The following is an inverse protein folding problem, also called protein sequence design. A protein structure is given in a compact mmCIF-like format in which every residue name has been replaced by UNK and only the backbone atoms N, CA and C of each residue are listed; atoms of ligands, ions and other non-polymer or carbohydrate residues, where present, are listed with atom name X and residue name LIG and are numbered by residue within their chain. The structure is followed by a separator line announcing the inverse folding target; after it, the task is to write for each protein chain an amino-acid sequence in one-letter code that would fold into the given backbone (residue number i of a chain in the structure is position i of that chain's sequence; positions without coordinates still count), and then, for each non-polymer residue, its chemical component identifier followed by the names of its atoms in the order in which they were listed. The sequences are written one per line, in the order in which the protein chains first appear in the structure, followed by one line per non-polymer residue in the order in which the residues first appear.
data_IF_726634318966
#
_entry.id   IF_726634318966
#
_cell.length_a   1.000
_cell.length_b   1.000
_cell.length_c   1.000
_cell.angle_alpha   90.00
_cell.angle_beta   90.00
_cell.angle_gamma   90.00
#
_symmetry.space_group_name_H-M   'P 1'
#
loop_
_entity.id
_entity.type
_entity.pdbx_description
1 polymer ?
#
# COMPACT_ATOMS: atom_id res chain seq x y z
N UNK A 1 -25.38 -55.57 56.33
CA UNK A 1 -26.21 -54.02 55.63
C UNK A 1 -25.35 -53.12 55.31
N UNK A 2 -24.11 -53.09 55.58
CA UNK A 2 -23.26 -51.38 55.24
C UNK A 2 -22.85 -51.88 54.07
N UNK A 3 -22.53 -53.15 53.86
CA UNK A 3 -21.70 -53.89 52.35
C UNK A 3 -22.20 -53.57 51.18
N UNK A 4 -23.52 -54.20 51.57
CA UNK A 4 -24.63 -54.32 50.17
C UNK A 4 -24.93 -52.89 49.88
N UNK A 5 -25.02 -51.39 50.60
CA UNK A 5 -25.60 -50.28 50.31
C UNK A 5 -24.25 -49.44 49.79
N UNK A 6 -22.77 -50.02 50.06
CA UNK A 6 -21.64 -48.92 49.64
C UNK A 6 -21.22 -49.97 47.96
N UNK A 7 -21.92 -50.93 47.79
CA UNK A 7 -22.02 -51.88 46.43
C UNK A 7 -22.84 -50.56 45.73
N UNK A 8 -24.01 -50.86 45.99
CA UNK A 8 -25.44 -50.07 45.30
C UNK A 8 -25.12 -48.57 45.03
N UNK A 9 -24.42 -47.66 45.94
CA UNK A 9 -24.09 -46.89 45.96
C UNK A 9 -22.82 -46.22 44.55
N UNK A 10 -21.41 -47.07 44.71
CA UNK A 10 -20.52 -47.44 43.82
C UNK A 10 -21.00 -47.36 42.03
N UNK A 11 -22.32 -47.94 42.08
CA UNK A 11 -22.50 -48.64 41.07
C UNK A 11 -23.84 -47.40 40.89
N UNK A 12 -24.33 -47.02 41.79
CA UNK A 12 -24.75 -45.10 41.25
C UNK A 12 -24.21 -44.28 40.77
N UNK A 13 -22.90 -44.18 41.25
CA UNK A 13 -21.85 -42.85 41.22
C UNK A 13 -21.54 -43.36 39.31
N UNK A 14 -21.25 -44.69 39.60
CA UNK A 14 -20.55 -45.32 38.17
C UNK A 14 -21.52 -44.80 37.40
N UNK A 15 -22.92 -45.27 37.29
CA UNK A 15 -23.83 -45.31 36.39
C UNK A 15 -23.79 -43.64 36.00
N UNK A 16 -24.05 -42.83 37.55
CA UNK A 16 -24.18 -41.43 36.80
C UNK A 16 -22.90 -40.51 36.31
N UNK A 17 -21.98 -41.12 36.57
CA UNK A 17 -20.65 -40.91 35.93
C UNK A 17 -20.82 -40.72 34.16
N UNK A 18 -21.32 -42.31 33.93
CA UNK A 18 -21.28 -42.85 32.38
C UNK A 18 -22.64 -42.04 31.65
N UNK A 19 -23.32 -42.13 32.43
CA UNK A 19 -24.79 -41.03 31.73
C UNK A 19 -24.60 -39.36 31.87
N UNK A 20 -23.70 -39.01 32.30
CA UNK A 20 -23.58 -37.69 32.47
C UNK A 20 -21.96 -37.42 31.27
N UNK A 21 -21.51 -38.79 30.58
CA UNK A 21 -20.14 -38.30 29.92
C UNK A 21 -21.26 -38.82 28.50
N UNK A 22 -22.45 -39.52 28.29
CA UNK A 22 -23.10 -39.87 27.56
C UNK A 22 -23.50 -38.33 26.91
N UNK A 23 -24.77 -37.94 27.57
CA UNK A 23 -25.12 -36.61 27.42
C UNK A 23 -24.39 -35.45 27.28
N UNK A 24 -23.13 -35.82 27.44
CA UNK A 24 -21.70 -34.28 27.33
C UNK A 24 -21.92 -34.86 25.80
N UNK A 25 -21.54 -35.59 25.39
CA UNK A 25 -21.56 -36.46 24.12
C UNK A 25 -22.21 -35.91 22.86
N UNK A 26 -23.82 -36.00 23.15
CA UNK A 26 -24.59 -35.54 22.44
C UNK A 26 -24.72 -34.47 22.22
N UNK A 27 -24.60 -33.38 23.10
CA UNK A 27 -24.70 -32.15 23.45
C UNK A 27 -23.56 -31.48 22.46
N UNK A 28 -22.07 -31.62 22.43
CA UNK A 28 -21.17 -31.29 21.63
C UNK A 28 -21.39 -31.74 20.37
N UNK A 29 -22.15 -33.28 19.60
CA UNK A 29 -22.55 -33.19 18.21
C UNK A 29 -23.05 -32.92 18.00
N UNK A 30 -24.28 -32.18 18.40
CA UNK A 30 -25.27 -31.15 18.18
C UNK A 30 -24.49 -29.79 17.86
N UNK A 31 -23.80 -29.35 18.74
CA UNK A 31 -23.24 -28.01 18.84
C UNK A 31 -22.97 -27.72 17.16
N UNK A 32 -21.56 -29.08 17.19
CA UNK A 32 -21.10 -28.65 15.89
C UNK A 32 -21.51 -29.14 14.85
N UNK A 33 -22.95 -29.85 14.20
CA UNK A 33 -23.68 -30.42 13.80
C UNK A 33 -24.43 -29.01 13.05
N UNK A 34 -24.36 -27.84 14.20
CA UNK A 34 -25.77 -27.05 13.88
C UNK A 34 -24.50 -25.57 13.57
N UNK A 35 -23.13 -25.61 14.28
CA UNK A 35 -21.79 -25.07 13.57
C UNK A 35 -21.22 -25.46 11.94
N UNK A 36 -21.61 -26.81 11.50
CA UNK A 36 -21.17 -27.23 10.07
C UNK A 36 -22.64 -26.28 9.40
N UNK A 37 -23.90 -26.57 10.16
CA UNK A 37 -24.78 -25.84 9.13
C UNK A 37 -24.68 -24.13 8.83
N UNK A 38 -24.26 -23.51 9.88
CA UNK A 38 -23.99 -22.13 9.26
C UNK A 38 -23.13 -21.97 9.10
N UNK A 39 -22.18 -22.67 8.76
CA UNK A 39 -20.85 -22.23 8.11
C UNK A 39 -21.11 -22.67 6.54
N UNK A 40 -21.79 -23.62 6.51
CA UNK A 40 -22.17 -23.78 5.04
C UNK A 40 -23.34 -23.36 4.35
N UNK A 41 -24.00 -22.66 5.37
CA UNK A 41 -25.03 -21.52 4.43
C UNK A 41 -24.33 -19.95 4.18
N UNK A 42 -22.56 -19.96 4.71
CA UNK A 42 -22.01 -18.74 4.93
C UNK A 42 -22.63 -17.55 6.16
N UNK A 43 -23.51 -17.93 6.76
CA UNK A 43 -23.60 -17.27 7.94
C UNK A 43 -22.63 -17.30 9.20
N UNK A 44 -21.65 -16.45 9.03
CA UNK A 44 -20.29 -16.09 9.69
C UNK A 44 -20.47 -15.99 11.02
N UNK A 45 -21.60 -15.49 11.37
CA UNK A 45 -22.00 -14.98 13.00
C UNK A 45 -22.35 -16.11 13.72
N UNK A 46 -23.83 -16.79 13.42
CA UNK A 46 -23.84 -17.78 13.73
C UNK A 46 -22.93 -19.16 13.74
N UNK A 47 -21.96 -19.06 12.64
CA UNK A 47 -21.13 -20.25 12.50
C UNK A 47 -20.07 -19.73 13.64
N UNK A 48 -19.37 -18.45 14.06
CA UNK A 48 -18.37 -17.92 14.79
C UNK A 48 -18.74 -18.69 16.46
N UNK A 49 -20.11 -18.14 16.31
CA UNK A 49 -20.89 -18.55 17.90
C UNK A 49 -21.00 -20.02 17.85
N UNK A 50 -21.86 -20.94 17.15
CA UNK A 50 -21.47 -22.33 17.16
C UNK A 50 -20.19 -22.94 17.59
N UNK A 51 -18.79 -22.45 16.56
CA UNK A 51 -18.21 -23.03 16.61
C UNK A 51 -17.03 -22.98 18.06
N UNK A 52 -17.32 -21.64 18.44
CA UNK A 52 -16.91 -21.27 19.57
C UNK A 52 -17.25 -21.90 20.73
N UNK A 53 -18.59 -22.61 21.00
CA UNK A 53 -19.41 -23.36 21.73
C UNK A 53 -18.91 -24.66 21.27
N UNK A 54 -18.73 -25.19 20.17
CA UNK A 54 -18.59 -26.26 20.10
C UNK A 54 -17.10 -26.86 20.51
N UNK A 55 -15.92 -25.79 20.44
CA UNK A 55 -14.81 -25.51 20.80
C UNK A 55 -14.24 -25.99 22.06
N UNK A 56 -15.39 -25.59 22.95
CA UNK A 56 -15.85 -25.86 24.30
C UNK A 56 -15.97 -27.65 25.00
N UNK A 57 -16.64 -27.99 24.00
CA UNK A 57 -16.16 -29.56 23.87
C UNK A 57 -15.26 -30.41 23.73
N UNK A 58 -14.58 -31.18 24.66
CA UNK A 58 -13.08 -31.74 24.37
C UNK A 58 -13.02 -33.03 23.07
N UNK A 59 -14.19 -33.35 22.81
CA UNK A 59 -14.03 -34.26 21.59
C UNK A 59 -14.04 -33.19 20.39
N UNK A 60 -14.59 -32.34 20.59
CA UNK A 60 -14.89 -31.13 19.15
C UNK A 60 -13.09 -30.15 18.77
N UNK A 61 -11.95 -30.31 20.32
CA UNK A 61 -10.80 -29.89 20.05
C UNK A 61 -10.00 -30.24 19.42
N UNK A 62 -10.13 -29.86 17.76
CA UNK A 62 -9.29 -30.53 17.02
C UNK A 62 -9.19 -29.81 15.60
N UNK A 63 -7.89 -29.93 14.49
CA UNK A 63 -7.73 -28.95 13.50
C UNK A 63 -8.67 -28.44 12.81
N UNK A 64 -9.55 -29.85 11.93
CA UNK A 64 -10.54 -28.95 11.56
C UNK A 64 -11.69 -27.78 12.12
N UNK A 65 -11.84 -28.04 13.66
CA UNK A 65 -13.27 -27.77 14.11
C UNK A 65 -12.33 -25.97 14.31
N UNK A 66 -11.36 -26.04 14.93
CA UNK A 66 -10.76 -24.30 14.86
C UNK A 66 -10.34 -23.76 13.64
N UNK A 67 -9.44 -24.77 12.48
CA UNK A 67 -9.73 -24.01 10.89
C UNK A 67 -11.06 -23.77 10.62
N UNK A 68 -11.79 -24.06 10.76
CA UNK A 68 -13.47 -23.55 10.65
C UNK A 68 -13.78 -22.70 11.53
N UNK A 69 -13.31 -22.39 12.45
CA UNK A 69 -13.86 -21.55 13.50
C UNK A 69 -12.58 -20.10 13.12
N UNK A 70 -11.52 -20.37 12.67
CA UNK A 70 -10.72 -18.94 12.61
C UNK A 70 -11.27 -18.66 11.07
N UNK A 71 -11.82 -19.56 9.94
CA UNK A 71 -12.10 -18.90 8.76
C UNK A 71 -13.60 -18.13 9.27
N UNK A 72 -14.39 -18.71 9.61
CA UNK A 72 -15.54 -17.88 10.37
C UNK A 72 -15.24 -16.68 10.95
N UNK A 73 -14.46 -16.41 12.25
CA UNK A 73 -14.03 -15.42 12.28
C UNK A 73 -13.59 -14.14 11.33
N UNK A 74 -12.84 -14.71 10.59
CA UNK A 74 -12.04 -13.92 9.42
C UNK A 74 -13.48 -12.95 8.95
N UNK A 75 -14.21 -14.07 7.95
CA UNK A 75 -15.59 -14.22 7.33
C UNK A 75 -16.23 -12.64 8.19
N UNK A 76 -16.25 -13.06 9.34
CA UNK A 76 -17.52 -11.97 10.46
C UNK A 76 -16.86 -10.81 10.45
N UNK A 77 -14.94 -10.83 10.68
CA UNK A 77 -14.51 -9.68 10.51
C UNK A 77 -13.71 -9.32 12.22
N UNK A 78 -14.11 -10.69 12.76
CA UNK A 78 -13.52 -10.79 14.05
C UNK A 78 -12.09 -10.93 13.85
N UNK A 79 -10.87 -9.77 13.29
CA UNK A 79 -9.74 -10.39 12.89
C UNK A 79 -8.76 -10.36 14.42
N UNK A 80 -9.21 -9.66 15.52
CA UNK A 80 -8.91 -10.03 16.85
C UNK A 80 -8.97 -11.94 17.09
N UNK A 81 -9.95 -11.58 17.84
CA UNK A 81 -10.48 -13.70 17.62
C UNK A 81 -9.79 -14.52 17.09
N UNK A 82 -9.90 -14.16 15.45
CA UNK A 82 -9.08 -15.37 14.49
C UNK A 82 -7.73 -15.13 14.83
N UNK A 83 -7.26 -13.70 14.86
CA UNK A 83 -5.51 -14.22 15.60
C UNK A 83 -5.43 -14.62 16.68
N UNK A 84 -5.83 -14.44 18.12
CA UNK A 84 -6.08 -15.90 19.22
C UNK A 84 -6.16 -16.78 18.54
N UNK A 85 -6.82 -17.29 17.99
CA UNK A 85 -7.55 -18.44 17.27
C UNK A 85 -5.98 -19.21 16.81
N UNK A 86 -5.76 -18.38 15.80
CA UNK A 86 -4.53 -18.63 14.66
C UNK A 86 -3.55 -18.97 15.80
N UNK A 87 -3.70 -18.03 16.49
CA UNK A 87 -2.23 -18.45 18.02
C UNK A 87 -2.14 -20.37 18.47
N UNK A 88 -3.48 -20.16 19.06
CA UNK A 88 -3.74 -21.49 19.38
C UNK A 88 -3.47 -22.88 18.79
N UNK A 89 -3.66 -22.66 17.52
CA UNK A 89 -3.67 -23.54 16.80
C UNK A 89 -2.47 -23.54 16.46
N UNK A 90 -1.27 -22.58 16.09
CA UNK A 90 -0.22 -23.06 15.75
C UNK A 90 0.85 -23.78 16.93
N UNK A 91 0.63 -23.52 18.60
CA UNK A 91 0.73 -23.71 19.48
C UNK A 91 0.44 -25.31 19.75
N UNK A 92 -1.02 -26.06 19.40
CA UNK A 92 -1.42 -27.22 19.80
C UNK A 92 -1.27 -27.77 18.63
N UNK A 93 -1.76 -27.68 17.42
CA UNK A 93 -1.48 -28.47 16.07
C UNK A 93 -0.56 -27.82 15.05
N UNK A 94 0.81 -28.25 15.30
CA UNK A 94 1.95 -27.98 14.12
C UNK A 94 2.61 -29.26 13.73
N UNK A 95 1.60 -30.11 13.54
CA UNK A 95 1.77 -31.45 12.45
C UNK A 95 0.21 -31.54 11.88
N UNK A 96 -0.38 -30.83 11.42
CA UNK A 96 -1.72 -30.33 11.16
C UNK A 96 -1.49 -30.00 9.50
N UNK A 97 -2.41 -30.54 8.68
CA UNK A 97 -2.36 -30.01 6.97
C UNK A 97 -2.57 -28.68 7.23
N UNK A 98 -3.15 -27.83 7.48
CA UNK A 98 -3.56 -26.69 7.65
C UNK A 98 -2.53 -25.57 8.32
N UNK A 99 -1.75 -26.37 8.81
CA UNK A 99 -0.65 -25.75 9.83
C UNK A 99 0.13 -24.18 9.02
N UNK A 100 0.73 -24.40 7.41
CA UNK A 100 0.67 -23.57 6.49
C UNK A 100 0.19 -22.40 6.58
N UNK A 101 -1.01 -22.78 6.37
CA UNK A 101 -2.30 -22.19 5.92
C UNK A 101 -2.91 -21.06 6.84
N UNK A 102 -2.82 -21.53 8.01
CA UNK A 102 -2.81 -20.77 9.51
C UNK A 102 -1.90 -19.72 9.82
N UNK A 103 -0.82 -19.96 9.28
CA UNK A 103 0.82 -19.14 9.62
C UNK A 103 0.59 -18.36 8.93
N UNK A 104 0.12 -18.30 7.68
CA UNK A 104 -0.02 -17.13 6.47
C UNK A 104 -1.38 -16.41 7.12
N UNK A 105 -1.99 -16.88 7.27
CA UNK A 105 -3.55 -16.67 7.63
C UNK A 105 -3.16 -15.33 9.03
N UNK A 106 -2.24 -15.75 10.04
CA UNK A 106 -1.92 -15.37 11.01
C UNK A 106 -1.32 -13.64 10.67
N UNK A 107 -0.19 -13.94 9.74
CA UNK A 107 0.33 -13.11 9.27
C UNK A 107 0.00 -11.64 8.09
N UNK A 108 -1.28 -12.58 7.76
CA UNK A 108 -2.38 -11.26 6.91
C UNK A 108 -3.07 -10.91 7.99
N UNK A 109 -3.76 -11.50 9.25
CA UNK A 109 -4.25 -10.71 9.90
C UNK A 109 -3.64 -9.87 10.69
N UNK A 110 -1.96 -9.92 11.01
CA UNK A 110 -1.73 -8.70 11.67
C UNK A 110 -1.49 -7.78 10.55
N UNK A 111 -1.20 -7.72 9.20
CA UNK A 111 -1.22 -7.13 8.61
C UNK A 111 -2.58 -5.83 8.47
N UNK A 112 -3.90 -6.42 8.96
CA UNK A 112 -5.40 -6.16 8.82
C UNK A 112 -5.37 -4.89 10.34
N UNK A 113 -4.67 -5.77 10.85
CA UNK A 113 -5.11 -5.00 12.41
C UNK A 113 -3.65 -4.25 12.14
N UNK A 114 -3.06 -3.71 11.24
CA UNK A 114 -2.07 -2.99 11.30
C UNK A 114 -0.40 -2.97 11.89
N UNK A 115 -0.43 -3.76 12.47
CA UNK A 115 0.52 -4.73 13.46
C UNK A 115 1.68 -5.09 12.45
N UNK A 116 2.41 -4.01 11.43
CA UNK A 116 2.74 -4.32 10.55
C UNK A 116 4.30 -4.82 10.28
N UNK A 117 4.96 -4.32 11.53
CA UNK A 117 6.35 -5.15 12.09
C UNK A 117 5.89 -6.79 11.88
N UNK A 118 4.86 -6.84 13.01
CA UNK A 118 4.83 -8.38 13.08
C UNK A 118 4.16 -9.25 12.03
N UNK A 119 3.32 -8.67 11.52
CA UNK A 119 3.35 -9.27 9.80
C UNK A 119 4.19 -9.48 8.88
N UNK A 120 5.31 -8.72 8.74
CA UNK A 120 6.49 -9.02 8.34
C UNK A 120 7.36 -9.99 8.77
N UNK A 121 7.40 -10.41 10.15
CA UNK A 121 8.27 -11.19 10.71
C UNK A 121 7.71 -12.41 10.68
N UNK A 122 6.19 -12.52 10.44
CA UNK A 122 5.56 -13.79 10.55
C UNK A 122 5.11 -14.44 8.92
N UNK A 123 5.14 -13.66 7.99
CA UNK A 123 4.80 -14.04 6.95
C UNK A 123 6.41 -13.78 6.21
N UNK A 124 7.51 -13.69 6.44
CA UNK A 124 8.91 -14.07 6.54
C UNK A 124 9.24 -15.06 6.79
N UNK A 125 8.81 -15.68 8.01
CA UNK A 125 8.76 -16.89 8.71
C UNK A 125 8.40 -18.04 7.71
N UNK A 126 7.18 -17.86 7.90
CA UNK A 126 6.23 -18.71 6.85
C UNK A 126 6.93 -18.85 5.58
N UNK A 127 7.88 -17.72 4.58
CA UNK A 127 7.93 -17.43 3.01
C UNK A 127 9.69 -18.58 3.27
N UNK A 128 10.14 -18.85 4.36
CA UNK A 128 11.53 -19.78 5.10
C UNK A 128 10.63 -21.22 4.58
N UNK A 129 9.89 -21.30 5.69
CA UNK A 129 9.46 -22.51 6.04
C UNK A 129 8.51 -23.60 4.84
N UNK A 130 8.14 -22.61 3.88
CA UNK A 130 6.90 -23.17 2.69
C UNK A 130 6.71 -22.20 1.65
N UNK A 131 8.14 -22.74 0.94
CA UNK A 131 8.74 -22.37 -0.05
C UNK A 131 7.96 -22.59 -1.21
N UNK A 132 7.71 -23.53 -1.01
CA UNK A 132 6.14 -24.51 -2.62
C UNK A 132 4.99 -24.17 -2.40
N UNK A 133 5.01 -23.30 -1.23
CA UNK A 133 3.35 -23.44 -1.52
C UNK A 133 2.63 -22.37 -2.31
N UNK A 134 1.11 -23.05 -2.20
CA UNK A 134 0.38 -21.64 -3.44
C UNK A 134 0.22 -20.51 -2.77
N UNK A 135 0.26 -20.17 -1.38
CA UNK A 135 -0.27 -19.03 -0.84
C UNK A 135 1.68 -18.10 -0.61
N UNK A 136 2.81 -18.66 -1.18
CA UNK A 136 3.91 -18.07 -1.09
C UNK A 136 3.81 -17.01 -1.60
N UNK A 137 3.68 -16.35 -3.29
CA UNK A 137 3.10 -14.96 -3.67
C UNK A 137 2.02 -14.51 -2.99
N UNK A 138 1.24 -14.84 -2.35
CA UNK A 138 0.30 -14.16 -1.33
C UNK A 138 1.00 -13.45 -0.50
N UNK A 139 1.79 -14.21 0.45
CA UNK A 139 2.74 -14.45 1.72
C UNK A 139 4.02 -12.85 1.39
N UNK A 140 4.26 -13.08 0.20
CA UNK A 140 5.32 -12.04 -0.58
C UNK A 140 4.69 -10.57 -0.70
N UNK A 141 2.90 -10.44 -1.04
CA UNK A 141 2.37 -9.66 -1.22
C UNK A 141 1.63 -9.00 0.12
N UNK A 142 1.53 -8.99 0.60
CA UNK A 142 1.18 -9.00 2.52
C UNK A 142 2.73 -8.18 3.01
N UNK A 143 3.87 -8.98 2.81
CA UNK A 143 4.95 -8.48 3.37
C UNK A 143 5.25 -7.07 2.62
N UNK A 144 5.07 -6.82 1.73
CA UNK A 144 5.18 -5.69 0.41
C UNK A 144 4.33 -4.64 1.05
N UNK A 145 3.15 -4.96 0.91
CA UNK A 145 1.60 -4.38 1.59
C UNK A 145 2.03 -3.63 3.38
N UNK A 146 3.11 -4.14 4.14
CA UNK A 146 3.20 -4.19 5.40
C UNK A 146 4.31 -3.32 5.18
N UNK A 147 5.77 -3.59 4.61
CA UNK A 147 6.71 -1.97 3.83
C UNK A 147 6.01 -1.06 3.36
N UNK A 148 5.28 -1.32 2.76
CA UNK A 148 4.53 -0.42 1.96
C UNK A 148 3.72 0.75 3.33
N UNK A 149 2.85 0.03 4.27
CA UNK A 149 2.04 1.15 4.86
C UNK A 149 3.01 1.71 6.19
N UNK A 150 4.45 1.06 6.19
CA UNK A 150 5.47 1.51 7.17
C UNK A 150 6.60 2.69 6.14
N UNK A 151 6.62 2.93 4.97
CA UNK A 151 6.71 3.89 4.39
C UNK A 151 8.11 3.69 3.61
N UNK A 152 8.62 2.03 3.76
CA UNK A 152 9.30 1.49 3.23
C UNK A 152 9.46 1.24 1.88
N UNK A 153 9.21 2.08 0.66
CA UNK A 153 9.11 2.29 -0.74
C UNK A 153 10.17 1.29 -1.46
N UNK A 154 11.11 1.41 -1.13
CA UNK A 154 12.10 0.86 -1.85
C UNK A 154 12.42 -0.74 -1.68
N UNK A 155 12.24 -1.14 -0.18
CA UNK A 155 11.99 -2.49 -0.26
C UNK A 155 10.96 -3.34 -0.62
N UNK A 156 9.78 -2.27 -0.44
CA UNK A 156 8.16 -2.96 -0.89
C UNK A 156 8.48 -3.30 -2.37
N UNK A 157 8.82 -2.10 -3.05
CA UNK A 157 9.70 -2.36 -4.26
C UNK A 157 10.27 -3.56 -4.78
N UNK A 158 11.00 -3.89 -4.27
CA UNK A 158 11.56 -5.31 -4.44
C UNK A 158 11.02 -6.57 -4.14
N UNK A 159 10.16 -6.36 -3.09
CA UNK A 159 9.30 -7.60 -2.84
C UNK A 159 8.45 -7.45 -3.72
N UNK A 160 7.13 -6.38 -4.69
CA UNK A 160 6.57 -6.52 -5.54
C UNK A 160 7.49 -6.89 -7.01
N UNK A 161 8.63 -6.15 -7.20
CA UNK A 161 9.07 -6.99 -8.67
C UNK A 161 9.58 -8.13 -8.35
N UNK A 162 9.90 -9.21 -7.23
CA UNK A 162 10.29 -10.29 -7.03
C UNK A 162 8.62 -10.94 -7.37
N UNK A 163 7.43 -10.50 -6.64
CA UNK A 163 6.47 -11.36 -7.18
C UNK A 163 6.03 -11.26 -8.84
N UNK A 164 6.40 -9.86 -9.10
CA UNK A 164 5.77 -9.77 -10.43
C UNK A 164 6.86 -10.62 -11.79
N UNK A 165 8.19 -11.10 -11.40
CA UNK A 165 9.46 -11.60 -12.38
C UNK A 165 8.97 -13.42 -11.83
N UNK A 166 8.83 -13.88 -10.40
CA UNK A 166 9.13 -14.98 -9.74
C UNK A 166 7.58 -15.47 -10.53
N UNK A 167 6.72 -15.09 -10.07
CA UNK A 167 5.20 -15.67 -9.87
C UNK A 167 4.09 -14.97 -10.82
N UNK A 168 4.28 -15.15 -12.43
CA UNK A 168 4.12 -14.03 -13.31
C UNK A 168 2.08 -14.55 -13.57
N UNK A 169 2.01 -15.90 -13.36
CA UNK A 169 0.91 -16.31 -12.95
C UNK A 169 -0.36 -16.08 -11.96
N UNK A 170 0.94 -15.23 -10.66
CA UNK A 170 -0.02 -15.31 -9.07
C UNK A 170 -1.47 -14.28 -9.72
N UNK A 171 -2.33 -14.13 -9.17
CA UNK A 171 -3.60 -13.79 -8.46
C UNK A 171 -2.71 -11.96 -7.89
N UNK A 172 -1.92 -12.19 -7.53
CA UNK A 172 -1.42 -10.93 -6.94
C UNK A 172 -0.57 -10.18 -7.61
N UNK A 173 0.19 -10.89 -9.06
CA UNK A 173 0.58 -10.14 -9.53
C UNK A 173 0.52 -8.71 -10.38
N UNK A 174 -1.10 -8.62 -10.62
CA UNK A 174 -1.99 -7.72 -11.48
C UNK A 174 -1.54 -6.19 -10.08
N UNK A 175 -1.45 -7.00 -8.81
CA UNK A 175 -1.53 -5.89 -7.77
C UNK A 175 -0.35 -5.42 -7.02
N UNK A 176 0.26 -6.56 -7.86
CA UNK A 176 1.95 -5.80 -7.05
C UNK A 176 2.60 -4.59 -8.37
N UNK A 177 1.62 -5.07 -9.52
CA UNK A 177 2.65 -4.07 -10.40
C UNK A 177 1.73 -2.97 -10.37
N UNK A 178 0.56 -2.78 -9.83
CA UNK A 178 -0.03 -1.39 -9.75
C UNK A 178 0.52 -0.84 -8.62
N UNK A 179 0.91 -1.32 -7.66
CA UNK A 179 1.92 -1.12 -6.64
C UNK A 179 3.19 -0.15 -6.87
N UNK A 180 4.29 -0.97 -7.51
CA UNK A 180 5.60 -0.72 -8.71
C UNK A 180 5.12 0.88 -9.37
N UNK A 181 4.17 0.76 -10.15
CA UNK A 181 3.49 2.19 -11.01
C UNK A 181 3.47 3.22 -9.73
N UNK A 182 2.89 2.98 -8.62
CA UNK A 182 2.60 3.53 -7.52
C UNK A 182 3.38 4.36 -6.71
N UNK A 183 4.82 3.20 -6.91
CA UNK A 183 6.04 3.72 -6.03
C UNK A 183 6.61 4.73 -7.13
N UNK A 184 7.07 4.48 -8.17
CA UNK A 184 7.47 4.76 -9.20
C UNK A 184 7.00 6.63 -9.58
N UNK A 185 5.79 6.79 -9.56
CA UNK A 185 4.84 7.65 -9.40
C UNK A 185 5.37 8.60 -8.90
N UNK A 186 5.18 8.46 -7.28
CA UNK A 186 5.60 9.45 -6.02
C UNK A 186 7.43 9.36 -6.38
N UNK A 187 7.93 9.18 -6.91
CA UNK A 187 9.68 9.06 -6.74
C UNK A 187 9.21 10.14 -7.60
N UNK A 188 8.58 10.15 -8.92
CA UNK A 188 8.78 11.16 -9.61
C UNK A 188 7.87 12.63 -9.23
N UNK A 189 6.52 11.98 -8.53
CA UNK A 189 6.48 13.78 -7.82
C UNK A 189 7.09 14.67 -7.05
N UNK A 190 7.78 13.53 -6.16
CA UNK A 190 9.03 13.81 -5.30
C UNK A 190 10.32 14.96 -6.14
N UNK A 191 10.90 14.45 -7.19
CA UNK A 191 11.95 15.19 -8.08
C UNK A 191 11.18 16.16 -8.78
N UNK A 192 10.09 15.85 -9.30
CA UNK A 192 8.93 16.98 -9.52
C UNK A 192 9.11 19.07 -8.82
N UNK A 193 8.81 18.32 -7.22
CA UNK A 193 9.01 18.94 -6.09
C UNK A 193 9.99 19.48 -5.83
N UNK A 194 11.23 18.68 -6.26
CA UNK A 194 12.48 18.87 -5.46
C UNK A 194 13.12 20.28 -6.70
N UNK A 195 13.03 20.10 -7.95
CA UNK A 195 12.89 20.71 -9.10
C UNK A 195 12.16 22.17 -8.96
N UNK A 196 11.03 22.04 -8.60
CA UNK A 196 10.48 23.07 -8.55
C UNK A 196 10.83 24.00 -7.23
N UNK A 197 11.14 23.44 -6.19
CA UNK A 197 11.63 24.23 -5.59
C UNK A 197 13.28 24.86 -5.56
N UNK A 198 13.89 24.28 -6.02
CA UNK A 198 14.80 24.85 -6.94
C UNK A 198 15.36 26.14 -7.47
N UNK A 199 13.83 25.53 -8.96
CA UNK A 199 13.62 27.12 -9.68
C UNK A 199 13.33 27.82 -9.03
N UNK A 200 12.26 27.79 -7.70
CA UNK A 200 11.69 29.06 -7.31
C UNK A 200 13.10 29.92 -6.61
N UNK A 201 14.08 29.10 -5.49
CA UNK A 201 15.34 29.78 -5.41
C UNK A 201 15.79 30.83 -6.00
N UNK A 202 16.25 29.58 -7.04
CA UNK A 202 17.20 30.73 -8.49
C UNK A 202 16.16 31.72 -9.05
N UNK A 203 15.23 31.67 -8.80
CA UNK A 203 14.24 32.46 -9.34
C UNK A 203 14.43 33.63 -8.42
N UNK A 204 14.26 33.48 -6.98
CA UNK A 204 14.21 34.58 -5.98
C UNK A 204 15.63 35.13 -6.09
N UNK A 205 16.68 34.76 -5.73
CA UNK A 205 18.06 34.86 -6.23
C UNK A 205 18.69 35.61 -7.09
N UNK A 206 17.77 35.56 -8.67
CA UNK A 206 18.06 36.58 -9.61
C UNK A 206 16.86 37.39 -9.79
N UNK A 207 15.87 37.38 -8.68
CA UNK A 207 15.14 38.68 -8.60
C UNK A 207 15.78 39.89 -7.44
N UNK A 208 16.21 39.36 -6.30
CA UNK A 208 17.26 40.37 -5.59
C UNK A 208 18.47 40.41 -5.99
N UNK A 209 19.17 39.85 -7.40
CA UNK A 209 20.45 40.36 -7.93
C UNK A 209 19.93 41.44 -9.26
N UNK A 210 18.66 41.23 -9.12
CA UNK A 210 18.09 42.17 -10.58
C UNK A 210 18.47 43.89 -9.69
N UNK A 211 17.23 43.33 -8.68
CA UNK A 211 16.77 44.50 -7.45
C UNK A 211 17.88 45.35 -7.15
N UNK A 212 19.22 44.55 -7.10
CA UNK A 212 20.26 45.08 -6.42
C UNK A 212 21.11 45.95 -7.47
N UNK A 213 21.06 45.49 -9.04
CA UNK A 213 21.55 45.51 -10.16
C UNK A 213 20.96 47.37 -10.07
N UNK A 214 19.41 47.06 -10.19
CA UNK A 214 18.80 48.35 -10.43
C UNK A 214 18.90 49.16 -9.09
N UNK A 215 19.17 48.92 -7.99
CA UNK A 215 19.26 50.09 -7.10
C UNK A 215 20.73 50.99 -7.74
N UNK A 216 21.82 49.58 -7.64
CA UNK A 216 23.39 50.49 -8.38
C UNK A 216 22.97 51.55 -9.53
N UNK A 217 22.17 51.30 -10.73
CA UNK A 217 21.91 52.26 -11.72
C UNK A 217 21.01 53.35 -10.99
N UNK A 218 20.04 53.08 -10.29
CA UNK A 218 19.62 54.55 -9.45
C UNK A 218 20.06 55.71 -9.18
N UNK A 219 21.53 55.44 -9.17
CA UNK A 219 22.63 57.04 -8.96
C UNK A 219 22.49 57.98 -9.91
N UNK A 220 22.02 57.67 -11.44
CA UNK A 220 22.36 58.50 -12.69
C UNK A 220 21.25 58.87 -13.15
N UNK A 221 19.98 58.52 -13.11
CA UNK A 221 19.13 59.15 -14.07
C UNK A 221 17.60 58.43 -13.83
N UNK A 222 16.64 59.54 -13.10
CA UNK A 222 15.48 59.05 -12.20
C UNK A 222 14.49 58.56 -13.53
N UNK A 223 14.58 58.76 -14.72
CA UNK A 223 13.21 58.48 -15.91
C UNK A 223 13.74 57.28 -16.03
N UNK A 224 14.77 56.90 -16.71
CA UNK A 224 15.30 55.64 -16.93
C UNK A 224 14.98 54.41 -16.35
N UNK A 225 15.27 54.81 -14.42
CA UNK A 225 14.80 53.84 -13.53
C UNK A 225 13.37 53.45 -13.71
N UNK A 226 12.24 54.64 -13.89
CA UNK A 226 10.60 54.46 -13.87
C UNK A 226 10.47 53.24 -14.62
N UNK A 227 11.83 53.36 -16.04
CA UNK A 227 10.96 52.39 -16.96
C UNK A 227 11.65 51.04 -16.99
N UNK A 228 12.72 50.81 -16.19
CA UNK A 228 13.07 49.83 -16.01
C UNK A 228 12.76 48.82 -14.68
N UNK A 229 12.21 49.50 -13.77
CA UNK A 229 11.57 49.23 -12.61
C UNK A 229 10.21 48.76 -13.05
N UNK A 230 9.24 49.03 -14.28
CA UNK A 230 7.87 48.60 -14.98
C UNK A 230 8.47 47.97 -15.19
N UNK A 231 8.89 47.60 -16.25
CA UNK A 231 9.80 46.62 -16.96
C UNK A 231 10.20 44.95 -15.68
N UNK A 232 10.56 45.54 -14.86
CA UNK A 232 10.84 43.87 -14.26
C UNK A 232 9.59 43.67 -12.66
N UNK A 233 8.76 44.78 -12.79
CA UNK A 233 7.52 44.19 -12.17
C UNK A 233 6.80 43.41 -13.17
N UNK A 234 6.69 43.83 -14.50
CA UNK A 234 6.13 42.96 -15.33
C UNK A 234 6.60 41.57 -15.75
N UNK A 235 7.49 41.83 -15.66
CA UNK A 235 8.40 40.00 -15.44
C UNK A 235 8.49 39.40 -14.63
N UNK A 236 8.28 39.90 -13.76
CA UNK A 236 8.05 39.02 -12.07
C UNK A 236 6.68 38.53 -12.15
N UNK A 237 5.48 39.38 -12.50
CA UNK A 237 4.19 39.11 -12.71
C UNK A 237 3.86 37.74 -13.98
N UNK A 238 4.77 37.69 -14.75
CA UNK A 238 4.43 36.44 -15.86
C UNK A 238 5.28 35.54 -15.15
N UNK A 239 6.64 36.03 -14.39
CA UNK A 239 7.50 34.57 -13.96
C UNK A 239 6.78 33.85 -12.53
N UNK A 240 5.56 34.76 -12.18
CA UNK A 240 4.64 34.13 -11.24
C UNK A 240 3.83 33.62 -11.51
N UNK A 241 3.22 34.16 -12.59
CA UNK A 241 1.96 32.82 -13.89
C UNK A 241 2.64 31.76 -14.01
N UNK A 242 4.09 31.35 -14.42
CA UNK A 242 4.49 30.63 -14.80
C UNK A 242 4.31 29.53 -13.55
N UNK A 243 4.97 30.24 -12.24
CA UNK A 243 4.87 29.12 -11.44
C UNK A 243 3.67 28.81 -11.13
N UNK A 244 2.29 29.77 -11.16
CA UNK A 244 1.31 29.01 -10.73
C UNK A 244 0.77 27.88 -12.05
N UNK A 245 1.08 28.38 -12.99
CA UNK A 245 0.84 27.59 -14.31
C UNK A 245 1.53 26.03 -13.90
N UNK A 246 2.68 25.90 -13.92
CA UNK A 246 3.80 24.70 -13.51
C UNK A 246 2.92 24.00 -11.97
N UNK A 247 2.72 24.86 -11.25
CA UNK A 247 1.47 24.37 -10.11
C UNK A 247 0.23 23.39 -10.74
N UNK A 248 -0.43 24.11 -11.57
CA UNK A 248 -1.31 23.26 -12.01
C UNK A 248 -1.23 22.20 -13.07
N UNK A 249 -0.27 22.46 -13.79
CA UNK A 249 0.25 21.16 -14.63
C UNK A 249 0.80 20.17 -13.32
N UNK A 250 1.29 20.39 -12.59
CA UNK A 250 1.91 19.38 -11.45
C UNK A 250 0.24 18.15 -11.13
N UNK A 251 -0.50 19.25 -10.74
CA UNK A 251 -2.00 19.21 -10.09
C UNK A 251 -2.56 18.32 -11.41
N UNK A 252 -2.78 18.52 -12.58
CA UNK A 252 -3.73 18.20 -13.50
C UNK A 252 -3.03 16.68 -13.90
N UNK A 253 -0.98 16.91 -13.96
CA UNK A 253 -0.76 15.05 -13.84
C UNK A 253 -0.95 14.67 -12.79
N UNK A 254 -0.86 15.26 -11.08
CA UNK A 254 -1.36 14.08 -10.01
C UNK A 254 -2.90 13.50 -10.68
N UNK A 255 -3.85 14.45 -10.87
CA UNK A 255 -5.28 13.73 -11.13
C UNK A 255 -5.37 12.78 -12.34
N UNK A 256 -4.55 12.70 -13.67
CA UNK A 256 -4.23 11.92 -14.84
C UNK A 256 -3.98 10.99 -14.29
N UNK A 257 -2.75 10.85 -13.44
CA UNK A 257 -2.39 9.11 -13.22
C UNK A 257 -3.32 8.70 -12.13
N UNK A 258 -4.27 8.88 -11.38
CA UNK A 258 -5.47 8.44 -11.27
C UNK A 258 -6.69 7.82 -11.93
N UNK A 259 -6.81 8.53 -13.08
CA UNK A 259 -7.69 7.86 -14.20
C UNK A 259 -7.24 7.25 -15.08
N UNK A 260 -6.08 7.31 -15.71
CA UNK A 260 -5.08 6.21 -16.58
C UNK A 260 -4.71 5.09 -15.99
N UNK A 261 -4.99 4.96 -14.33
CA UNK A 261 -4.47 3.24 -13.58
C UNK A 261 -5.71 2.62 -13.65
N UNK A 262 -7.03 2.93 -14.28
CA UNK A 262 -8.23 1.97 -14.58
C UNK A 262 -7.74 1.65 -16.00
N UNK A 263 -7.27 2.13 -16.92
CA UNK A 263 -6.74 1.59 -18.22
C UNK A 263 -6.06 1.07 -19.46
N UNK A 264 -4.81 1.44 -18.26
CA UNK A 264 -3.56 1.21 -18.73
C UNK A 264 -2.78 -0.45 -18.35
N UNK A 265 -3.70 -1.07 -17.45
CA UNK A 265 -3.48 -2.85 -17.63
C UNK A 265 -2.89 -3.25 -18.64
N UNK A 266 -2.55 -2.69 -20.26
CA UNK A 266 -1.79 -3.68 -20.85
C UNK A 266 -0.72 -2.85 -22.01
N UNK A 267 0.16 -3.32 -21.82
CA UNK A 267 1.16 -3.41 -23.08
C UNK A 267 2.53 -2.63 -22.66
N UNK A 268 3.82 -3.30 -22.48
CA UNK A 268 4.86 -3.07 -22.77
C UNK A 268 6.04 -2.51 -22.18
N UNK A 269 6.56 -3.67 -21.48
CA UNK A 269 8.10 -3.41 -21.46
C UNK A 269 9.02 -2.84 -22.12
N UNK A 270 9.48 -1.63 -22.04
CA UNK A 270 10.85 -1.46 -22.50
C UNK A 270 11.52 -0.10 -22.87
N UNK A 271 11.94 0.61 -21.59
CA UNK A 271 12.96 1.85 -22.20
C UNK A 271 13.62 1.71 -20.63
N UNK A 272 15.10 1.66 -21.18
CA UNK A 272 16.53 1.98 -20.41
C UNK A 272 16.52 3.45 -19.97
N UNK A 273 16.85 3.52 -18.94
CA UNK A 273 17.10 4.37 -17.98
C UNK A 273 18.71 5.40 -18.33
N UNK A 274 18.69 6.42 -18.79
CA UNK A 274 19.62 7.14 -18.68
C UNK A 274 20.06 7.90 -17.44
N UNK A 275 21.15 7.39 -17.26
CA UNK A 275 21.64 8.10 -16.05
C UNK A 275 21.92 9.72 -16.39
N UNK A 276 21.74 10.69 -15.77
CA UNK A 276 22.29 11.72 -15.94
C UNK A 276 23.00 12.15 -14.74
N UNK A 277 24.29 12.28 -15.16
CA UNK A 277 25.41 13.33 -14.23
C UNK A 277 25.03 14.32 -13.17
N UNK A 278 25.07 14.03 -11.96
CA UNK A 278 25.52 15.85 -11.40
C UNK A 278 25.49 16.89 -12.17
N UNK A 279 24.98 17.94 -11.95
CA UNK A 279 25.42 19.22 -12.57
C UNK A 279 26.25 20.00 -12.12
N UNK A 280 27.24 20.05 -12.29
CA UNK A 280 28.61 20.85 -12.01
C UNK A 280 27.70 22.28 -11.66
N UNK A 281 28.18 23.45 -10.88
CA UNK A 281 27.62 24.46 -10.07
C UNK A 281 28.52 24.97 -10.50
N UNK A 282 28.24 25.55 -11.73
CA UNK A 282 28.77 27.32 -12.65
C UNK A 282 28.16 28.29 -11.76
N UNK A 283 28.55 29.30 -11.21
CA UNK A 283 28.47 30.52 -10.53
C UNK A 283 28.10 31.22 -11.90
N UNK A 284 26.80 31.62 -12.25
CA UNK A 284 27.23 32.64 -13.30
C UNK A 284 27.58 33.77 -13.49
N UNK A 285 28.32 34.11 -14.42
CA UNK A 285 28.82 35.85 -14.14
C UNK A 285 28.10 36.46 -14.62
N UNK A 286 27.62 38.02 -14.37
CA UNK A 286 26.69 38.74 -14.46
C UNK A 286 26.35 38.73 -16.01
N UNK A 287 25.15 38.42 -16.43
CA UNK A 287 24.87 38.59 -17.76
C UNK A 287 24.74 39.82 -17.85
N UNK A 288 24.72 40.06 -19.46
CA UNK A 288 23.95 41.44 -19.86
C UNK A 288 22.61 41.41 -20.13
N UNK A 289 21.93 42.98 -20.17
CA UNK A 289 20.32 43.06 -20.41
C UNK A 289 19.76 42.17 -21.91
N UNK A 290 20.35 41.75 -22.43
CA UNK A 290 20.12 40.93 -23.63
C UNK A 290 20.18 39.60 -23.71
N UNK A 291 20.56 38.84 -22.87
CA UNK A 291 20.85 37.24 -22.40
C UNK A 291 18.76 36.91 -21.82
N UNK A 292 18.75 37.90 -20.91
CA UNK A 292 17.92 37.77 -20.04
C UNK A 292 16.80 38.10 -20.91
N UNK A 293 16.19 38.89 -21.84
CA UNK A 293 15.00 39.06 -22.92
C UNK A 293 15.68 37.43 -23.89
N UNK A 294 16.79 36.88 -24.17
CA UNK A 294 16.64 35.66 -24.86
C UNK A 294 16.06 34.77 -24.08
N UNK A 295 16.20 34.89 -22.92
CA UNK A 295 15.92 33.51 -21.98
C UNK A 295 14.68 33.77 -21.87
N UNK A 296 13.62 34.62 -21.75
CA UNK A 296 12.24 35.07 -21.70
C UNK A 296 11.33 34.19 -23.07
N UNK A 297 11.84 34.97 -23.73
CA UNK A 297 11.54 34.51 -25.43
C UNK A 297 11.94 32.75 -25.56
N UNK A 298 12.62 32.41 -24.81
CA UNK A 298 13.22 30.93 -25.34
C UNK A 298 11.89 29.95 -24.01
N UNK A 299 11.56 30.84 -22.46
CA UNK A 299 10.87 30.33 -21.71
C UNK A 299 9.25 30.34 -22.28
N UNK A 300 8.99 31.53 -23.02
CA UNK A 300 7.72 31.20 -23.77
C UNK A 300 7.63 31.05 -25.04
N UNK A 301 8.53 30.16 -25.66
CA UNK A 301 8.75 29.05 -26.65
C UNK A 301 8.28 27.92 -26.28
N UNK A 302 8.68 27.33 -24.83
CA UNK A 302 8.78 25.93 -24.44
C UNK A 302 7.44 25.76 -23.70
N UNK A 303 7.16 27.12 -23.06
CA UNK A 303 5.62 27.04 -22.87
C UNK A 303 4.80 27.05 -23.64
N UNK A 304 4.72 27.60 -25.16
CA UNK A 304 3.83 27.50 -25.70
C UNK A 304 4.18 25.93 -27.03
N UNK A 305 4.78 25.47 -26.68
CA UNK A 305 5.40 24.35 -26.86
C UNK A 305 4.86 23.02 -26.19
N UNK A 306 4.75 23.54 -24.99
CA UNK A 306 4.32 23.11 -23.89
C UNK A 306 2.83 22.46 -23.84
N UNK A 307 2.17 23.52 -23.86
CA UNK A 307 0.97 23.60 -24.20
C UNK A 307 0.34 23.24 -25.62
N UNK A 308 0.91 23.38 -26.64
CA UNK A 308 0.40 22.55 -27.68
C UNK A 308 0.43 21.10 -28.12
N UNK A 309 1.49 20.31 -27.49
CA UNK A 309 1.79 18.85 -26.85
C UNK A 309 0.61 18.54 -25.97
N UNK A 310 -0.16 19.72 -24.96
CA UNK A 310 -1.19 18.93 -24.33
C UNK A 310 -2.34 19.12 -24.78
N UNK A 311 -2.50 20.05 -25.53
CA UNK A 311 -3.49 20.15 -26.71
C UNK A 311 -3.47 19.61 -27.92
N UNK A 312 -3.08 19.11 -28.35
CA UNK A 312 -2.64 17.59 -29.27
C UNK A 312 -2.71 16.36 -28.47
N UNK A 313 -2.25 16.12 -27.14
CA UNK A 313 -3.11 15.01 -26.63
C UNK A 313 -4.10 14.92 -26.28
N UNK A 314 -4.91 16.28 -25.77
CA UNK A 314 -6.53 16.54 -25.60
C UNK A 314 -7.11 15.61 -26.69
N UNK A 315 -6.54 16.86 -27.60
CA UNK A 315 -7.41 16.28 -29.18
C UNK A 315 -7.41 14.73 -29.97
N UNK A 316 -6.11 13.82 -29.53
CA UNK A 316 -5.68 12.81 -29.85
C UNK A 316 -6.89 11.82 -29.34
N UNK A 317 -7.56 12.43 -27.84
CA UNK A 317 -8.01 10.96 -27.20
C UNK A 317 -9.69 11.27 -27.38
N UNK A 318 -10.29 12.03 -28.45
CA UNK A 318 -12.04 12.55 -28.09
C UNK A 318 -12.06 11.53 -29.17
N UNK A 319 -11.43 10.34 -29.96
CA UNK A 319 -11.70 9.88 -31.24
C UNK A 319 -12.09 8.32 -30.98
N UNK A 320 -12.75 8.06 -30.21
CA UNK A 320 -12.85 6.36 -30.12
C UNK A 320 -14.12 6.28 -29.37
N UNK A 321 -15.00 6.24 -29.57
CA UNK A 321 -16.74 5.57 -29.01
C UNK A 321 -16.89 4.04 -29.74
#
# INVERSE_FOLDING_TARGET
MIKTVKKAFALFLVCAVFSFSFFASESAGSAFAEACKAYTKGDWADAKFMLKKAVAYPQNLNPDTYYMLISAEVYDGDNRGALDDCNFFIDNFPKSSYYPRICYQKGRLLYTLGEYEKAIIVLSDYCHGFESDELYPYALFYIGESLFAGYKYDEAGAIYERIVTEFPESDKTPAAQYRLETILQRGREEKLLYLLKQTGEEYLAAKEEYERQLRLYNSESLDLTRQKLNAAQAKNEELERQIEALELQIEELKNRTYEEDETAYREDNSTSYAETSPLEKDVPSPVPYDENKTRVRLLKQKALEAQKMLDERNNGNGGAE
#
